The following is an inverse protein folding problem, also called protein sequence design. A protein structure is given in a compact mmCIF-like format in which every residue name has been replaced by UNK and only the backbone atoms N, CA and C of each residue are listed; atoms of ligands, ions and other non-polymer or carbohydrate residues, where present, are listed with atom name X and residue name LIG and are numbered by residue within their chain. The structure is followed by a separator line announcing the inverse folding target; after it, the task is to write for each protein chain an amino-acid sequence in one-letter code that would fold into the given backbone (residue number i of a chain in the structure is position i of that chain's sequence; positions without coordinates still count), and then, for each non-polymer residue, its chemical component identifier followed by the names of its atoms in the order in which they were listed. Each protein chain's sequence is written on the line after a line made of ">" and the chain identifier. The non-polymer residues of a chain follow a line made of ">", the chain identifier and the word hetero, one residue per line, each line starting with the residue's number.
data_IF_565446104396
#
_entry.id   IF_565446104396
#
_cell.length_a   1.000
_cell.length_b   1.000
_cell.length_c   1.000
_cell.angle_alpha   90.00
_cell.angle_beta   90.00
_cell.angle_gamma   90.00
#
_symmetry.space_group_name_H-M   'P 1'
#
loop_
_entity.id
_entity.type
_entity.pdbx_description
1 polymer ?
#
# COMPACT_ATOMS: atom_id res chain seq x y z
N UNK A 1 6.97 82.97 15.52
CA UNK A 1 5.91 82.58 15.52
C UNK A 1 5.45 81.73 14.29
N UNK A 2 5.70 82.26 13.28
CA UNK A 2 5.11 81.54 11.70
C UNK A 2 6.56 80.34 11.97
N UNK A 3 7.46 80.54 12.13
CA UNK A 3 9.00 80.04 11.98
C UNK A 3 8.30 77.78 12.66
N UNK A 4 7.96 78.53 14.17
CA UNK A 4 7.90 77.61 15.17
C UNK A 4 6.64 76.46 14.69
N UNK A 5 5.44 76.52 13.90
CA UNK A 5 4.70 76.30 13.77
C UNK A 5 4.49 75.23 12.37
N UNK A 6 5.85 75.92 11.38
CA UNK A 6 6.28 75.12 10.91
C UNK A 6 6.81 73.55 11.32
N UNK A 7 8.11 73.54 11.95
CA UNK A 7 8.62 72.46 12.67
C UNK A 7 8.23 71.60 13.42
N UNK A 8 7.12 72.22 13.77
CA UNK A 8 6.15 71.08 14.88
C UNK A 8 5.07 70.57 13.68
N UNK A 9 4.15 71.35 12.67
CA UNK A 9 4.00 70.53 11.88
C UNK A 9 4.40 69.12 11.43
N UNK A 10 5.77 69.48 11.14
CA UNK A 10 6.34 68.01 10.19
C UNK A 10 7.12 67.18 10.95
N UNK A 11 6.88 67.51 12.53
CA UNK A 11 7.21 66.72 13.13
C UNK A 11 6.08 66.15 13.44
N UNK A 12 5.18 66.42 13.70
CA UNK A 12 3.55 65.68 13.27
C UNK A 12 3.37 64.64 12.46
N UNK A 13 3.78 65.27 11.35
CA UNK A 13 3.26 64.59 9.84
C UNK A 13 4.27 63.11 10.20
N UNK A 14 5.65 63.45 9.84
CA UNK A 14 6.15 62.08 10.36
C UNK A 14 5.78 61.23 11.30
N UNK A 15 5.16 61.09 12.27
CA UNK A 15 4.85 60.71 13.72
C UNK A 15 3.87 59.92 13.01
N UNK A 16 2.31 60.77 12.33
CA UNK A 16 0.93 60.10 11.30
C UNK A 16 1.64 59.00 10.75
N UNK A 17 3.10 59.70 9.47
CA UNK A 17 3.11 58.41 8.26
C UNK A 17 3.21 57.33 9.04
N UNK A 18 4.53 57.06 10.23
CA UNK A 18 4.73 56.15 11.13
C UNK A 18 3.42 55.39 11.74
N UNK A 19 2.84 55.91 11.95
CA UNK A 19 1.63 55.20 12.26
C UNK A 19 0.31 54.84 11.53
N UNK A 20 0.69 55.37 10.41
CA UNK A 20 -0.24 55.01 9.32
C UNK A 20 0.57 53.52 8.31
N UNK A 21 1.58 53.89 8.58
CA UNK A 21 2.39 52.60 7.94
C UNK A 21 2.13 50.78 8.91
N UNK A 22 2.78 51.16 10.24
CA UNK A 22 1.93 50.39 11.56
C UNK A 22 0.83 49.95 11.11
N UNK A 23 -0.11 50.46 11.28
CA UNK A 23 -1.55 50.28 11.29
C UNK A 23 -1.70 49.78 9.96
N UNK A 24 -1.60 49.49 8.83
CA UNK A 24 -1.49 49.64 7.32
C UNK A 24 -0.81 48.13 7.40
N UNK A 25 0.14 47.76 7.97
CA UNK A 25 1.02 46.77 8.24
C UNK A 25 0.27 45.92 9.28
N UNK A 26 -0.38 45.74 10.64
CA UNK A 26 -0.78 45.14 10.87
C UNK A 26 -2.74 44.84 10.04
N UNK A 27 -3.19 45.46 9.66
CA UNK A 27 -4.27 45.42 8.76
C UNK A 27 -3.91 43.85 7.68
N UNK A 28 -2.87 44.08 6.77
CA UNK A 28 -2.53 43.67 5.84
C UNK A 28 -2.18 42.06 6.27
N UNK A 29 -1.30 41.89 7.60
CA UNK A 29 -1.26 40.59 8.38
C UNK A 29 -2.08 39.98 8.79
N UNK A 30 -2.92 40.64 8.97
CA UNK A 30 -4.44 40.28 9.67
C UNK A 30 -5.06 39.48 8.60
N UNK A 31 -5.06 40.40 7.55
CA UNK A 31 -6.21 39.86 6.45
C UNK A 31 -5.27 38.79 5.68
N UNK A 32 -3.65 38.75 5.66
CA UNK A 32 -2.93 37.47 4.60
C UNK A 32 -3.25 36.06 6.19
N UNK A 33 -3.44 36.32 7.55
CA UNK A 33 -3.07 35.23 8.33
C UNK A 33 -4.63 34.56 8.00
N UNK A 34 -6.20 35.36 8.04
CA UNK A 34 -7.34 35.15 7.36
C UNK A 34 -7.32 34.26 6.33
N UNK A 35 -6.66 34.54 5.26
CA UNK A 35 -6.87 34.35 3.87
C UNK A 35 -6.32 33.32 4.14
N UNK A 36 -4.67 32.50 4.72
CA UNK A 36 -3.88 31.54 4.89
C UNK A 36 -4.96 30.52 5.50
N UNK A 37 -5.60 30.69 6.71
CA UNK A 37 -6.31 29.97 7.20
C UNK A 37 -7.57 28.83 6.52
N UNK A 38 -8.30 30.10 5.94
CA UNK A 38 -9.37 29.42 5.20
C UNK A 38 -9.17 28.71 3.98
N UNK A 39 -7.40 29.08 3.02
CA UNK A 39 -6.95 28.15 2.24
C UNK A 39 -6.73 26.91 2.51
N UNK A 40 -6.21 26.69 4.61
CA UNK A 40 -5.54 25.68 4.78
C UNK A 40 -6.86 24.98 4.84
N UNK A 41 -8.47 25.25 5.87
CA UNK A 41 -9.33 24.46 5.98
C UNK A 41 -9.74 24.26 4.39
N UNK A 42 -9.89 24.55 3.26
CA UNK A 42 -10.58 24.28 2.21
C UNK A 42 -9.62 22.88 1.87
N UNK A 43 -8.68 23.18 1.78
CA UNK A 43 -7.61 21.78 1.12
C UNK A 43 -7.97 21.06 1.95
N UNK A 44 -8.27 20.90 3.44
CA UNK A 44 -8.41 20.03 4.73
C UNK A 44 -10.05 19.18 4.04
N UNK A 45 -11.22 20.11 4.07
CA UNK A 45 -11.85 19.78 3.24
C UNK A 45 -12.54 19.19 2.14
N UNK A 46 -11.23 19.25 1.20
CA UNK A 46 -11.30 18.90 -0.11
C UNK A 46 -10.81 17.72 0.15
N UNK A 47 -9.33 17.14 0.80
CA UNK A 47 -9.29 16.23 1.14
C UNK A 47 -9.83 14.89 1.58
N UNK A 48 -10.99 15.63 2.95
CA UNK A 48 -11.90 14.71 3.46
C UNK A 48 -12.77 14.62 2.50
N UNK A 49 -13.48 15.02 1.70
CA UNK A 49 -14.40 14.88 0.68
C UNK A 49 -14.08 14.02 -0.61
N UNK A 50 -12.79 13.72 -0.75
CA UNK A 50 -12.10 12.93 -1.43
C UNK A 50 -11.91 11.50 -0.99
N UNK A 51 -11.43 11.25 0.53
CA UNK A 51 -11.44 10.06 1.02
C UNK A 51 -12.67 9.61 1.49
N UNK A 52 -13.87 10.44 1.72
CA UNK A 52 -14.94 10.36 1.77
C UNK A 52 -16.21 9.57 0.41
N UNK A 53 -15.70 10.11 -0.18
CA UNK A 53 -15.44 9.37 -1.97
C UNK A 53 -15.15 8.15 -2.65
N UNK A 54 -13.99 8.14 -1.66
CA UNK A 54 -13.52 7.06 -1.96
C UNK A 54 -13.75 5.63 -1.04
N UNK A 55 -13.93 5.92 0.21
CA UNK A 55 -14.99 5.09 0.94
C UNK A 55 -16.28 4.17 0.36
N UNK A 56 -16.63 5.26 -0.11
CA UNK A 56 -18.51 5.33 -0.26
C UNK A 56 -18.33 4.55 -2.01
N UNK A 57 -16.80 4.65 -2.49
CA UNK A 57 -16.63 3.48 -3.99
C UNK A 57 -16.43 2.34 -3.51
N UNK A 58 -15.62 2.19 -2.37
CA UNK A 58 -15.20 0.59 -1.99
C UNK A 58 -16.26 -0.19 -1.18
N UNK A 59 -17.08 0.88 -0.47
CA UNK A 59 -18.23 0.34 0.17
C UNK A 59 -19.37 -0.05 -0.97
N UNK A 60 -19.21 0.19 -1.91
CA UNK A 60 -20.41 0.26 -3.16
C UNK A 60 -20.29 -1.06 -3.95
N UNK A 61 -18.65 -1.33 -4.19
CA UNK A 61 -18.43 -2.29 -4.77
C UNK A 61 -17.87 -3.63 -3.70
N UNK A 62 -18.21 -3.56 -2.24
CA UNK A 62 -18.69 -4.59 -1.39
C UNK A 62 -19.70 -5.11 -1.59
N UNK A 63 -20.88 -3.76 -1.94
CA UNK A 63 -21.96 -4.24 -1.88
C UNK A 63 -22.53 -4.89 -3.22
N UNK A 64 -22.03 -4.76 -4.09
CA UNK A 64 -21.76 -5.18 -5.88
C UNK A 64 -21.85 -6.88 -5.41
N UNK A 65 -20.52 -7.14 -4.93
CA UNK A 65 -19.92 -8.34 -4.25
C UNK A 65 -20.85 -9.26 -3.92
N UNK A 66 -20.95 -8.77 -2.63
CA UNK A 66 -21.78 -9.15 -1.44
C UNK A 66 -23.54 -9.95 -2.49
N UNK A 67 -23.71 -8.63 -3.40
CA UNK A 67 -25.04 -9.12 -4.24
C UNK A 67 -24.97 -10.25 -5.47
N UNK A 68 -23.57 -10.36 -5.76
CA UNK A 68 -23.12 -11.05 -6.80
C UNK A 68 -23.25 -13.03 -5.97
N UNK A 69 -22.47 -12.67 -4.84
CA UNK A 69 -22.58 -13.75 -3.84
C UNK A 69 -24.01 -14.39 -3.88
N UNK A 70 -25.04 -13.96 -3.39
CA UNK A 70 -25.69 -13.67 -2.90
C UNK A 70 -26.80 -14.77 -3.70
N UNK A 71 -26.51 -13.91 -5.41
CA UNK A 71 -27.50 -14.55 -6.67
C UNK A 71 -26.66 -15.93 -6.72
N UNK A 72 -25.24 -16.30 -6.60
CA UNK A 72 -24.70 -17.64 -7.34
C UNK A 72 -24.72 -18.36 -6.20
N UNK A 73 -25.08 -18.25 -4.78
CA UNK A 73 -25.80 -18.73 -3.49
C UNK A 73 -27.32 -19.44 -3.74
N UNK A 74 -28.31 -18.56 -4.61
CA UNK A 74 -29.45 -18.66 -4.76
C UNK A 74 -29.47 -19.61 -5.73
N UNK A 75 -28.64 -19.84 -7.05
CA UNK A 75 -28.47 -20.60 -8.17
C UNK A 75 -28.08 -22.06 -7.37
N UNK A 76 -26.70 -21.99 -6.82
CA UNK A 76 -26.75 -23.66 -6.09
C UNK A 76 -27.51 -24.06 -5.27
N UNK A 77 -28.49 -23.34 -4.43
CA UNK A 77 -29.52 -23.78 -3.53
C UNK A 77 -30.99 -24.62 -4.38
N UNK A 78 -31.13 -23.78 -5.98
CA UNK A 78 -31.75 -24.44 -6.56
C UNK A 78 -31.77 -25.57 -7.53
N UNK A 79 -30.31 -25.31 -7.76
CA UNK A 79 -30.20 -26.69 -8.26
C UNK A 79 -30.08 -27.67 -7.53
N UNK A 80 -29.63 -27.99 -6.30
CA UNK A 80 -29.71 -29.07 -5.46
C UNK A 80 -31.04 -29.08 -4.80
N UNK A 81 -32.34 -28.54 -4.68
CA UNK A 81 -33.26 -28.11 -4.05
C UNK A 81 -34.00 -29.30 -5.46
N UNK A 82 -33.89 -28.93 -6.50
CA UNK A 82 -34.68 -29.77 -8.06
C UNK A 82 -33.64 -30.66 -8.38
N UNK A 83 -32.53 -31.21 -7.75
CA UNK A 83 -31.98 -32.57 -7.96
C UNK A 83 -33.09 -33.59 -6.78
N UNK A 84 -33.07 -32.93 -5.80
CA UNK A 84 -33.58 -33.84 -4.40
C UNK A 84 -35.49 -33.93 -4.59
N UNK A 85 -35.81 -32.65 -5.32
CA UNK A 85 -37.03 -32.77 -5.69
C UNK A 85 -37.51 -34.23 -6.73
N UNK A 86 -36.76 -34.13 -7.55
CA UNK A 86 -36.50 -35.28 -8.86
C UNK A 86 -35.91 -36.76 -8.67
N UNK A 87 -35.45 -37.01 -6.95
CA UNK A 87 -35.05 -38.01 -6.65
C UNK A 87 -33.63 -38.19 -7.15
N UNK A 88 -32.78 -37.13 -7.70
CA UNK A 88 -31.63 -37.20 -8.48
C UNK A 88 -30.73 -36.88 -7.02
N UNK A 89 -30.62 -37.77 -5.72
CA UNK A 89 -29.75 -37.76 -4.48
C UNK A 89 -27.79 -38.04 -5.33
N UNK A 90 -27.94 -38.44 -6.25
CA UNK A 90 -26.21 -38.81 -6.19
C UNK A 90 -26.05 -37.62 -6.87
N UNK A 91 -26.44 -37.08 -8.13
CA UNK A 91 -26.08 -35.38 -8.72
C UNK A 91 -26.36 -34.79 -8.08
N UNK A 92 -27.32 -34.43 -6.57
CA UNK A 92 -26.72 -33.65 -5.93
C UNK A 92 -26.01 -33.47 -4.71
N UNK A 93 -25.59 -34.57 -4.60
CA UNK A 93 -24.10 -35.40 -4.10
C UNK A 93 -22.63 -34.88 -4.56
N UNK A 94 -22.96 -35.24 -5.83
CA UNK A 94 -21.52 -34.83 -6.75
C UNK A 94 -21.14 -33.21 -6.70
N UNK A 95 -22.64 -32.52 -7.05
CA UNK A 95 -22.62 -31.48 -7.32
C UNK A 95 -21.82 -30.17 -5.77
N UNK A 96 -22.57 -31.00 -4.85
CA UNK A 96 -21.85 -30.52 -2.97
C UNK A 96 -20.53 -30.56 -3.24
N UNK A 97 -19.86 -32.01 -3.86
CA UNK A 97 -18.93 -32.80 -3.64
C UNK A 97 -18.01 -31.20 -4.45
N UNK A 98 -18.24 -30.91 -5.44
CA UNK A 98 -17.83 -29.91 -6.86
C UNK A 98 -17.50 -28.56 -6.12
N UNK A 99 -18.61 -28.31 -5.55
CA UNK A 99 -18.74 -26.94 -4.52
C UNK A 99 -17.24 -27.12 -3.47
N UNK A 100 -17.55 -28.01 -2.58
CA UNK A 100 -16.78 -27.94 -1.45
C UNK A 100 -15.80 -28.38 -2.03
N UNK A 101 -14.88 -28.85 -3.25
CA UNK A 101 -13.84 -29.02 -3.46
C UNK A 101 -13.19 -27.47 -4.23
N UNK A 102 -13.98 -26.74 -4.90
CA UNK A 102 -13.69 -25.71 -5.69
C UNK A 102 -13.84 -24.32 -4.14
N UNK A 103 -14.32 -24.64 -2.96
CA UNK A 103 -14.02 -23.77 -1.69
C UNK A 103 -12.67 -24.24 -1.10
N UNK A 104 -12.58 -25.39 -1.06
CA UNK A 104 -11.06 -25.97 -0.53
C UNK A 104 -9.52 -25.07 -1.11
N UNK A 105 -10.22 -25.34 -2.50
CA UNK A 105 -8.96 -24.29 -3.75
C UNK A 105 -8.95 -22.81 -3.15
N UNK A 106 -10.21 -22.31 -2.43
CA UNK A 106 -10.39 -21.25 -2.07
C UNK A 106 -9.53 -21.18 -0.54
N UNK A 107 -9.72 -22.08 -0.12
CA UNK A 107 -8.63 -22.13 1.30
C UNK A 107 -7.96 -21.14 1.87
N UNK A 108 -7.83 -19.83 2.66
CA UNK A 108 -6.99 -18.99 2.68
C UNK A 108 -6.09 -19.84 3.28
N UNK A 109 -5.06 -20.48 2.55
CA UNK A 109 -3.70 -21.08 3.00
C UNK A 109 -3.13 -19.81 4.67
N UNK A 110 -3.34 -21.27 5.41
CA UNK A 110 -2.79 -20.75 6.80
C UNK A 110 -1.17 -20.76 6.78
N UNK A 111 -0.84 -19.17 6.58
CA UNK A 111 0.87 -19.21 6.24
C UNK A 111 1.23 -18.63 7.87
N UNK A 112 0.78 -18.19 9.03
CA UNK A 112 1.15 -17.75 10.11
C UNK A 112 -0.19 -18.07 11.57
N UNK A 113 0.04 -17.59 12.20
CA UNK A 113 -0.91 -17.75 13.28
C UNK A 113 -1.30 -16.40 14.07
N UNK A 114 -0.97 -15.56 13.54
CA UNK A 114 -1.42 -14.37 13.45
C UNK A 114 -2.64 -13.90 12.14
N UNK A 115 -3.79 -13.33 12.27
CA UNK A 115 -5.16 -13.38 11.32
C UNK A 115 -4.57 -12.42 10.43
N UNK A 116 -4.00 -11.26 10.72
CA UNK A 116 -3.93 -10.01 10.05
C UNK A 116 -2.77 -10.19 9.31
N UNK A 117 -1.63 -10.48 9.26
CA UNK A 117 -0.65 -11.24 9.00
C UNK A 117 -0.52 -11.89 7.62
N UNK A 118 -1.62 -12.83 7.90
CA UNK A 118 -1.76 -14.34 7.05
C UNK A 118 -3.09 -13.61 6.18
N UNK A 119 -3.93 -13.29 6.53
CA UNK A 119 -4.48 -12.31 5.84
C UNK A 119 -3.73 -11.24 4.30
N UNK A 120 -2.72 -10.41 5.04
CA UNK A 120 -2.24 -9.57 3.96
C UNK A 120 -1.21 -11.20 3.18
N UNK A 121 -0.24 -11.67 3.95
CA UNK A 121 0.23 -12.93 3.15
C UNK A 121 -0.52 -13.26 1.62
N UNK A 122 -1.77 -14.09 2.30
CA UNK A 122 -2.81 -14.87 1.64
C UNK A 122 -3.00 -14.01 0.83
N UNK A 123 -3.37 -12.75 0.46
CA UNK A 123 -3.96 -11.58 -0.37
C UNK A 123 -3.18 -11.70 -1.20
N UNK A 124 -1.61 -10.92 -1.10
CA UNK A 124 -0.71 -10.79 -1.71
C UNK A 124 -0.02 -11.73 -2.68
N UNK A 125 0.03 -13.53 -2.30
CA UNK A 125 0.19 -14.60 -2.71
C UNK A 125 -0.92 -14.97 -3.99
N UNK A 126 -1.95 -14.81 -3.89
CA UNK A 126 -3.17 -14.85 -4.68
C UNK A 126 -2.68 -13.91 -5.75
N UNK A 127 -2.59 -12.75 -5.41
CA UNK A 127 -2.19 -11.69 -6.01
C UNK A 127 -0.85 -12.23 -7.38
N UNK A 128 0.03 -12.33 -6.73
CA UNK A 128 1.15 -12.91 -7.35
C UNK A 128 0.85 -14.54 -8.04
N UNK A 129 0.31 -15.40 -7.61
CA UNK A 129 -0.05 -16.93 -8.35
C UNK A 129 -0.57 -16.19 -9.59
N UNK A 130 -1.83 -15.14 -9.66
CA UNK A 130 -2.76 -14.86 -10.75
C UNK A 130 -1.76 -14.27 -11.65
N UNK A 131 -0.78 -13.58 -11.71
CA UNK A 131 -0.29 -13.35 -12.52
C UNK A 131 1.41 -14.25 -12.89
N UNK A 132 1.21 -15.54 -12.80
CA UNK A 132 1.85 -16.43 -12.79
C UNK A 132 3.31 -16.84 -11.91
N UNK A 133 3.88 -15.63 -11.04
CA UNK A 133 4.72 -16.05 -9.91
C UNK A 133 4.63 -17.17 -9.26
N UNK A 134 5.53 -18.06 -9.27
CA UNK A 134 5.83 -18.83 -8.01
C UNK A 134 6.02 -18.33 -7.01
N UNK A 135 5.47 -18.64 -5.93
CA UNK A 135 5.77 -18.59 -4.55
C UNK A 135 5.84 -19.72 -3.24
N UNK A 136 7.29 -19.15 -2.45
CA UNK A 136 7.75 -19.80 -1.34
C UNK A 136 7.53 -18.89 0.07
N UNK A 137 6.59 -19.58 0.77
CA UNK A 137 6.58 -18.96 1.86
C UNK A 137 6.90 -19.98 3.64
N UNK A 138 7.53 -19.46 4.13
CA UNK A 138 7.98 -19.94 5.44
C UNK A 138 7.80 -18.96 6.49
N UNK A 139 7.12 -19.05 7.35
CA UNK A 139 6.36 -17.95 8.79
C UNK A 139 7.01 -19.30 9.87
N UNK A 140 7.90 -18.91 10.53
CA UNK A 140 8.37 -19.47 12.09
C UNK A 140 8.29 -18.77 12.94
N UNK A 141 7.78 -17.22 12.72
CA UNK A 141 7.67 -16.60 14.00
C UNK A 141 6.11 -16.75 14.16
N UNK A 142 6.40 -16.65 15.81
CA UNK A 142 4.76 -17.15 16.48
C UNK A 142 4.59 -15.31 17.26
N UNK A 143 5.48 -15.00 17.98
CA UNK A 143 4.89 -13.94 19.02
C UNK A 143 5.39 -12.57 18.10
N UNK A 144 4.00 -11.88 18.16
CA UNK A 144 4.06 -10.42 17.48
C UNK A 144 3.87 -9.51 18.55
N UNK A 145 3.44 -9.44 19.47
CA UNK A 145 3.19 -9.11 20.50
C UNK A 145 3.90 -7.69 21.44
N UNK A 146 4.75 -7.50 21.11
CA UNK A 146 5.94 -6.43 20.68
C UNK A 146 5.66 -5.32 19.67
N UNK A 147 5.06 -5.92 18.66
CA UNK A 147 4.99 -4.78 17.43
C UNK A 147 3.50 -4.02 17.11
N UNK A 148 3.31 -3.12 16.60
CA UNK A 148 1.91 -2.81 15.83
C UNK A 148 1.99 -3.31 14.79
N UNK A 149 0.39 -4.12 14.94
CA UNK A 149 0.19 -5.25 13.89
C UNK A 149 -0.12 -4.42 12.60
N UNK A 150 -0.31 -3.44 12.71
CA UNK A 150 -0.20 -2.14 11.34
C UNK A 150 0.71 -1.77 10.53
N UNK A 151 1.52 -1.79 11.36
CA UNK A 151 3.19 -1.25 10.87
C UNK A 151 3.66 -2.59 10.27
N UNK A 152 3.23 -4.08 10.85
CA UNK A 152 3.75 -5.26 10.32
C UNK A 152 3.20 -5.51 8.85
N UNK A 153 1.75 -5.16 8.91
CA UNK A 153 0.76 -5.27 7.97
C UNK A 153 1.66 -4.42 6.64
N UNK A 154 1.59 -3.14 6.93
CA UNK A 154 2.24 -2.30 6.28
C UNK A 154 3.61 -2.34 5.78
N UNK A 155 4.56 -2.73 5.89
CA UNK A 155 5.63 -3.82 6.03
C UNK A 155 5.92 -4.48 4.91
N UNK A 156 5.34 -5.77 5.30
CA UNK A 156 4.88 -7.00 4.60
C UNK A 156 3.90 -6.30 3.25
N UNK A 157 2.85 -5.86 3.33
CA UNK A 157 2.70 -4.93 2.16
C UNK A 157 3.21 -4.67 1.00
N UNK A 158 3.78 -3.72 1.60
CA UNK A 158 4.89 -2.32 0.75
C UNK A 158 6.18 -3.44 -0.19
N UNK A 159 6.62 -4.71 1.09
CA UNK A 159 8.10 -5.21 0.28
C UNK A 159 7.53 -6.15 -0.84
N UNK A 160 5.91 -6.83 -0.46
CA UNK A 160 5.71 -7.90 -1.26
C UNK A 160 4.80 -7.79 -2.85
N UNK A 161 4.38 -6.30 -2.55
CA UNK A 161 4.03 -5.20 -3.97
C UNK A 161 4.98 -4.90 -4.46
N UNK A 162 6.31 -4.45 -4.01
CA UNK A 162 7.54 -4.02 -4.85
C UNK A 162 8.58 -5.44 -5.27
N UNK A 163 8.15 -7.12 -4.75
CA UNK A 163 8.41 -7.54 -5.18
C UNK A 163 7.55 -8.27 -6.46
N UNK A 164 6.22 -8.26 -6.59
CA UNK A 164 5.87 -8.82 -7.23
C UNK A 164 5.71 -7.59 -8.99
N UNK A 165 6.09 -6.28 -8.27
CA UNK A 165 5.64 -5.31 -9.34
C UNK A 165 7.16 -5.50 -10.59
N UNK A 166 8.66 -5.72 -9.51
CA UNK A 166 10.02 -6.02 -9.92
C UNK A 166 9.58 -7.06 -10.76
N UNK A 167 8.80 -8.69 -10.33
CA UNK A 167 8.90 -9.57 -11.47
C UNK A 167 8.10 -9.57 -12.89
N UNK A 168 6.87 -8.25 -12.99
CA UNK A 168 6.15 -7.63 -13.58
C UNK A 168 6.34 -6.87 -14.78
N UNK A 169 6.82 -6.33 -14.35
CA UNK A 169 7.84 -4.98 -15.17
C UNK A 169 8.82 -5.54 -16.61
N UNK A 170 7.47 -5.25 -17.51
CA UNK A 170 7.90 -5.32 -18.92
C UNK A 170 8.49 -3.81 -19.35
N UNK A 171 9.37 -3.82 -19.70
CA UNK A 171 9.73 -2.33 -20.92
C UNK A 171 9.17 -2.65 -21.92
N UNK A 172 7.87 -1.80 -22.21
CA UNK A 172 7.48 -1.95 -23.33
C UNK A 172 8.54 -1.71 -24.41
N UNK A 173 9.56 -1.71 -24.68
CA UNK A 173 10.80 -0.83 -25.35
C UNK A 173 11.62 -2.52 -26.40
N UNK A 174 11.06 -2.91 -26.94
CA UNK A 174 11.33 -3.90 -28.13
C UNK A 174 10.57 -4.58 -28.87
N UNK A 175 10.07 -4.41 -30.06
CA UNK A 175 8.76 -4.72 -31.21
C UNK A 175 10.43 -5.51 -31.73
N UNK A 176 10.51 -6.42 -31.07
CA UNK A 176 11.42 -7.73 -31.68
C UNK A 176 10.55 -8.98 -31.52
N UNK A 177 9.89 -9.50 -32.82
CA UNK A 177 9.40 -10.48 -32.90
C UNK A 177 10.29 -11.76 -32.73
N UNK A 178 11.28 -11.99 -33.01
CA UNK A 178 12.23 -13.10 -32.88
C UNK A 178 13.25 -13.26 -32.19
N UNK A 179 13.12 -12.99 -30.42
CA UNK A 179 13.86 -13.21 -29.10
C UNK A 179 12.99 -14.40 -28.16
N UNK A 180 11.88 -14.91 -28.50
CA UNK A 180 11.13 -15.21 -28.01
C UNK A 180 11.07 -16.74 -27.88
N UNK A 181 12.12 -17.33 -27.82
CA UNK A 181 12.45 -19.28 -27.88
C UNK A 181 13.85 -19.38 -27.10
N UNK A 182 13.75 -18.46 -25.87
CA UNK A 182 14.35 -19.30 -24.69
C UNK A 182 15.14 -18.65 -23.76
N UNK A 183 13.60 -18.29 -22.95
CA UNK A 183 13.96 -17.84 -21.40
C UNK A 183 13.08 -18.07 -20.63
N UNK A 184 12.49 -19.15 -20.33
CA UNK A 184 11.44 -19.92 -19.31
C UNK A 184 12.52 -19.27 -18.05
N UNK A 185 12.31 -18.38 -17.49
CA UNK A 185 12.33 -17.11 -16.37
C UNK A 185 11.03 -17.63 -15.66
N UNK A 186 10.97 -18.44 -14.99
CA UNK A 186 9.78 -18.92 -13.50
C UNK A 186 10.12 -17.82 -12.74
N UNK A 187 9.25 -16.73 -12.74
CA UNK A 187 9.19 -15.62 -11.69
C UNK A 187 9.34 -16.26 -10.60
N UNK A 188 10.02 -15.76 -9.19
CA UNK A 188 10.33 -16.52 -7.83
C UNK A 188 9.96 -15.43 -7.43
N UNK A 189 9.08 -15.68 -5.46
CA UNK A 189 9.01 -14.81 -4.90
C UNK A 189 9.61 -15.57 -3.67
N UNK A 190 10.28 -15.20 -2.34
CA UNK A 190 10.68 -16.09 -1.52
C UNK A 190 10.27 -14.97 -0.12
N UNK A 191 9.54 -15.69 0.60
CA UNK A 191 9.48 -14.79 2.07
C UNK A 191 9.31 -15.94 3.30
N UNK A 192 10.49 -14.84 3.85
CA UNK A 192 10.74 -16.28 5.37
C UNK A 192 10.48 -14.78 6.16
N UNK A 193 9.92 -15.41 7.48
CA UNK A 193 9.73 -14.37 8.44
C UNK A 193 9.79 -15.73 9.89
N UNK A 194 11.04 -15.17 10.62
CA UNK A 194 11.29 -15.71 11.65
C UNK A 194 12.03 -15.04 12.80
N UNK A 195 11.98 -15.83 14.41
CA UNK A 195 12.79 -15.20 15.23
C UNK A 195 13.83 -15.47 15.32
N UNK A 196 14.55 -14.62 15.97
CA UNK A 196 16.33 -14.99 16.35
C UNK A 196 16.52 -13.58 17.15
N UNK A 197 16.78 -13.57 18.01
CA UNK A 197 17.15 -13.15 19.32
C UNK A 197 15.96 -12.03 20.20
N UNK A 198 14.82 -12.15 20.28
CA UNK A 198 13.62 -11.38 20.56
C UNK A 198 13.33 -10.82 19.50
N UNK A 199 14.00 -10.38 18.04
CA UNK A 199 13.87 -9.83 17.18
C UNK A 199 13.13 -10.39 16.00
N UNK A 200 11.96 -10.05 15.67
CA UNK A 200 11.60 -10.75 14.15
C UNK A 200 12.19 -10.52 12.74
N UNK A 201 12.78 -11.52 12.09
CA UNK A 201 13.49 -11.33 10.86
C UNK A 201 12.87 -11.44 10.24
N UNK A 202 12.63 -10.66 8.68
CA UNK A 202 11.70 -10.60 7.28
C UNK A 202 12.85 -10.84 6.30
N UNK A 203 12.70 -11.54 5.51
CA UNK A 203 13.58 -11.92 4.51
C UNK A 203 12.46 -12.15 3.05
N UNK A 204 12.38 -11.03 2.46
CA UNK A 204 11.98 -11.53 0.70
C UNK A 204 13.17 -11.23 0.05
N UNK A 205 12.83 -12.19 -1.01
CA UNK A 205 13.53 -12.55 -2.15
C UNK A 205 12.55 -12.38 -3.57
N UNK A 206 13.09 -11.85 -4.63
CA UNK A 206 12.74 -11.89 -6.08
C UNK A 206 13.63 -11.86 -6.75
N UNK A 207 13.43 -12.58 -7.77
CA UNK A 207 13.74 -12.10 -9.45
C UNK A 207 13.07 -11.46 -9.98
N UNK A 208 14.09 -10.37 -11.02
CA UNK A 208 13.36 -9.51 -11.09
C UNK A 208 13.92 -9.30 -13.00
N UNK A 209 12.81 -8.28 -13.61
CA UNK A 209 13.00 -8.06 -14.83
C UNK A 209 14.19 -7.15 -15.25
N UNK A 210 14.27 -6.48 -14.79
CA UNK A 210 15.08 -5.07 -14.93
C UNK A 210 16.13 -5.11 -13.79
N UNK A 211 17.42 -4.65 -14.16
CA UNK A 211 18.37 -4.29 -12.66
C UNK A 211 17.94 -3.51 -11.79
N UNK A 212 17.91 -3.32 -10.76
CA UNK A 212 17.43 -2.37 -9.81
C UNK A 212 18.73 -1.86 -9.44
N UNK A 213 18.47 -0.24 -9.82
CA UNK A 213 19.49 0.78 -9.21
C UNK A 213 19.47 1.16 -7.67
N UNK A 214 20.41 1.39 -7.18
CA UNK A 214 20.30 1.83 -5.74
C UNK A 214 21.33 3.43 -5.96
N UNK A 215 20.57 3.98 -4.77
CA UNK A 215 21.45 5.35 -4.19
C UNK A 215 21.47 4.88 -2.49
N UNK A 216 22.98 5.38 -2.14
CA UNK A 216 23.60 5.17 -1.33
C UNK A 216 22.33 3.50 -0.37
N UNK A 217 22.54 2.78 -1.44
CA UNK A 217 21.76 1.40 -0.67
C UNK A 217 20.63 1.35 -0.92
N UNK A 218 19.64 1.77 -1.50
CA UNK A 218 17.95 2.31 -1.08
C UNK A 218 17.77 1.67 -2.75
N UNK A 219 17.21 1.29 -2.81
CA UNK A 219 17.02 0.97 -4.53
C UNK A 219 15.69 1.89 -4.44
N UNK A 220 16.23 2.47 -5.93
CA UNK A 220 15.29 3.78 -6.69
C UNK A 220 14.83 3.10 -7.97
N UNK A 221 13.18 4.04 -8.26
CA UNK A 221 12.94 3.79 -9.34
C UNK A 221 12.86 4.80 -10.09
N UNK A 222 12.78 5.26 -11.62
CA UNK A 222 12.48 5.89 -12.19
C UNK A 222 10.97 6.12 -12.85
N UNK A 223 10.43 5.60 -12.60
CA UNK A 223 8.64 5.71 -12.54
C UNK A 223 8.25 6.79 -10.94
N UNK A 224 7.18 7.51 -11.74
CA UNK A 224 6.72 8.87 -11.21
C UNK A 224 5.73 7.89 -9.77
N UNK A 225 5.78 8.02 -8.58
CA UNK A 225 5.19 7.56 -7.68
C UNK A 225 5.72 6.19 -6.77
N UNK A 226 6.34 5.38 -7.93
CA UNK A 226 6.96 4.20 -6.60
C UNK A 226 8.26 4.97 -6.31
N UNK A 227 8.54 5.07 -5.09
CA UNK A 227 9.23 5.34 -3.71
C UNK A 227 8.90 5.57 -2.34
N UNK A 228 7.34 5.36 -2.08
CA UNK A 228 6.81 5.86 -0.81
C UNK A 228 7.04 4.15 -0.36
N UNK A 229 6.80 3.23 -0.76
CA UNK A 229 7.02 2.19 -0.74
C UNK A 229 7.52 1.92 0.30
N UNK A 230 8.93 1.75 -0.40
CA UNK A 230 10.49 1.75 0.26
C UNK A 230 10.74 2.88 1.42
N UNK A 231 10.25 3.94 1.51
CA UNK A 231 10.35 5.03 2.76
C UNK A 231 9.34 4.25 3.57
N UNK A 232 8.41 3.95 3.39
CA UNK A 232 7.25 2.99 4.26
C UNK A 232 8.01 2.17 4.85
N UNK A 233 8.71 1.09 4.42
CA UNK A 233 9.56 -0.41 5.03
C UNK A 233 10.25 0.44 5.98
N UNK A 234 11.37 1.68 5.14
CA UNK A 234 12.23 2.22 6.19
C UNK A 234 11.98 2.45 7.60
N UNK A 235 11.04 3.22 7.21
CA UNK A 235 10.27 3.98 8.16
C UNK A 235 10.09 3.05 9.29
N UNK A 236 9.03 2.39 9.07
CA UNK A 236 8.77 0.96 9.72
C UNK A 236 9.77 0.13 10.83
N UNK A 237 11.13 -0.08 10.20
CA UNK A 237 12.57 -0.74 10.33
C UNK A 237 12.67 0.16 11.54
N UNK A 238 13.12 1.39 11.21
CA UNK A 238 13.88 2.78 11.81
C UNK A 238 13.02 2.58 13.59
N UNK A 239 11.49 2.86 12.82
CA UNK A 239 11.02 2.94 13.98
C UNK A 239 10.67 1.78 15.48
N UNK A 240 11.34 0.55 15.37
CA UNK A 240 11.42 -0.40 15.90
C UNK A 240 13.16 -0.46 16.02
N UNK A 241 14.17 0.54 15.87
CA UNK A 241 14.92 0.40 16.05
C UNK A 241 16.22 -1.27 15.42
N UNK A 242 15.48 -1.22 14.63
CA UNK A 242 15.66 -2.44 13.54
C UNK A 242 16.74 -1.95 13.06
N UNK A 243 17.39 -3.23 12.10
CA UNK A 243 18.41 -3.30 10.94
C UNK A 243 17.39 -3.18 9.44
N UNK A 244 17.59 -3.03 8.58
CA UNK A 244 17.69 -3.70 7.21
C UNK A 244 19.00 -3.62 5.75
N UNK A 245 18.26 -4.19 5.24
CA UNK A 245 19.63 -4.29 3.64
C UNK A 245 19.18 -4.42 2.46
N UNK A 246 18.93 -4.02 1.25
CA UNK A 246 18.60 -3.83 -0.10
C UNK A 246 19.97 -4.16 -0.62
N UNK A 247 19.55 -5.62 -1.48
CA UNK A 247 21.02 -6.01 -2.17
C UNK A 247 20.46 -7.06 -3.45
N UNK A 248 21.38 -6.80 -4.84
CA UNK A 248 21.05 -7.95 -5.42
C UNK A 248 22.62 -9.07 -5.30
N UNK A 249 21.88 -10.03 -5.64
CA UNK A 249 23.05 -11.50 -5.51
C UNK A 249 22.48 -12.07 -6.67
N UNK A 250 23.36 -12.51 -7.77
CA UNK A 250 22.98 -13.96 -8.49
C UNK A 250 21.73 -13.79 -9.42
N UNK A 251 21.19 -12.32 -10.01
CA UNK A 251 20.33 -12.27 -10.47
C UNK A 251 19.03 -12.32 -9.53
N UNK A 252 18.97 -12.18 -8.29
CA UNK A 252 18.08 -11.90 -7.05
C UNK A 252 18.06 -10.85 -6.43
N UNK A 253 17.07 -10.57 -6.37
CA UNK A 253 17.18 -8.87 -5.48
C UNK A 253 16.43 -9.61 -3.94
N UNK A 254 17.06 -8.98 -2.78
CA UNK A 254 17.21 -9.16 -1.33
C UNK A 254 16.71 -7.92 -0.60
N UNK A 255 16.12 -8.09 -0.17
CA UNK A 255 15.20 -7.22 1.14
C UNK A 255 15.12 -8.24 2.70
N UNK A 256 15.82 -7.74 3.09
CA UNK A 256 16.26 -8.31 4.70
C UNK A 256 16.50 -7.42 5.67
N UNK A 257 15.09 -7.39 6.73
CA UNK A 257 14.84 -6.58 7.93
C UNK A 257 14.88 -7.47 9.36
N UNK A 258 15.47 -7.19 10.41
CA UNK A 258 15.42 -7.63 11.58
C UNK A 258 14.81 -6.21 12.65
N UNK A 259 13.59 -6.64 12.73
CA UNK A 259 13.10 -5.14 13.84
C UNK A 259 13.06 -5.84 15.34
#
# INVERSE_FOLDING_TARGET
>A
LLYTGKAVIIEFMDSFIVILYFTLSIVTLHLSNKKNTAERKNIILSAAATQAEKEISQLTDYQKQAAIYRHDLRHHMTFIQNCLINNHTEQALDYINEINTSLDNTRITRYCNNEAINLILSSYISKANKTGITTQISVTASDFSGYKITDLCSLLANAIENAINACTSQNNTTNNPLADSEKNNSHLITIRMFEKNNKICINISNTYSDEPQFVNQIPVTSQLGHGIGIRSIISVVEKYNGIYAFFTKDGIFYFQACI
#
